data_IF_214506284715
#
_entry.id   IF_214506284715
#
_cell.length_a   1.000
_cell.length_b   1.000
_cell.length_c   1.000
_cell.angle_alpha   90.00
_cell.angle_beta   90.00
_cell.angle_gamma   90.00
#
_symmetry.space_group_name_H-M   'P 1'
#
loop_
_entity.id
_entity.type
_entity.pdbx_description
1 polymer ?
#
# COMPACT_ATOMS: atom_id res chain seq x y z
N UNK A 1 -29.63 26.52 26.55
CA UNK A 1 -29.79 25.69 25.16
C UNK A 1 -28.31 25.12 24.95
N UNK A 2 -28.24 23.87 24.76
CA UNK A 2 -26.69 23.29 24.29
C UNK A 2 -26.15 23.72 23.76
N UNK A 3 -24.84 23.88 23.61
CA UNK A 3 -24.48 23.92 21.93
C UNK A 3 -24.09 23.00 21.33
N UNK A 4 -25.16 23.40 20.09
CA UNK A 4 -24.48 22.67 18.90
C UNK A 4 -23.17 21.73 18.41
N UNK A 5 -23.78 20.15 19.07
CA UNK A 5 -22.07 19.53 18.87
C UNK A 5 -22.45 19.55 17.37
N UNK A 6 -20.59 20.44 16.75
CA UNK A 6 -20.53 20.38 15.62
C UNK A 6 -20.74 18.66 14.93
N UNK A 7 -21.14 18.49 13.77
CA UNK A 7 -21.22 17.10 13.32
C UNK A 7 -19.69 16.26 12.75
N UNK A 8 -19.70 15.52 13.74
CA UNK A 8 -17.90 15.15 12.95
C UNK A 8 -17.83 14.27 12.12
N UNK A 9 -17.20 14.78 11.38
CA UNK A 9 -16.91 13.51 10.31
C UNK A 9 -15.69 13.07 10.08
N UNK A 10 -15.61 11.98 9.37
CA UNK A 10 -14.08 11.15 9.39
C UNK A 10 -14.07 10.11 7.88
N UNK A 11 -12.87 10.43 7.31
CA UNK A 11 -12.56 9.94 6.19
C UNK A 11 -10.83 9.48 6.01
N UNK A 12 -10.80 8.26 5.56
CA UNK A 12 -9.44 7.85 5.58
C UNK A 12 -8.80 8.66 4.73
N UNK A 13 -7.57 8.78 5.56
CA UNK A 13 -6.27 9.97 5.13
C UNK A 13 -5.21 9.15 4.19
N UNK A 14 -4.67 8.38 4.89
CA UNK A 14 -3.30 7.43 4.37
C UNK A 14 -3.56 6.09 5.16
N UNK A 15 -2.89 5.26 4.47
CA UNK A 15 -2.07 4.08 4.66
C UNK A 15 -0.63 3.73 5.46
N UNK A 16 0.22 3.35 6.65
CA UNK A 16 1.74 3.62 6.40
C UNK A 16 2.10 2.19 6.56
N UNK A 17 3.74 2.76 5.77
CA UNK A 17 4.08 1.13 5.70
C UNK A 17 5.78 1.37 5.73
N UNK A 18 5.99 0.74 6.70
CA UNK A 18 7.35 0.84 7.71
C UNK A 18 8.42 0.09 6.68
N UNK A 19 9.45 0.24 5.89
CA UNK A 19 10.50 -0.26 4.94
C UNK A 19 11.85 -0.05 5.69
N UNK A 20 12.73 -1.16 4.86
CA UNK A 20 14.26 -0.66 5.71
C UNK A 20 14.77 0.17 4.33
N UNK A 21 14.48 0.07 3.21
CA UNK A 21 14.85 1.16 2.20
C UNK A 21 14.03 2.24 1.62
N UNK A 22 14.27 3.16 2.28
CA UNK A 22 12.83 4.47 2.25
C UNK A 22 12.83 4.73 0.78
N UNK A 23 14.41 4.84 -0.25
CA UNK A 23 14.41 5.38 -1.46
C UNK A 23 13.46 4.79 -1.97
N UNK A 24 14.18 2.93 -1.99
CA UNK A 24 13.69 2.18 -3.28
C UNK A 24 12.34 2.05 -3.12
N UNK A 25 11.61 1.90 -2.20
CA UNK A 25 10.24 1.60 -1.99
C UNK A 25 9.31 3.31 -2.32
N UNK A 26 9.80 4.85 -1.98
CA UNK A 26 9.41 5.79 -2.60
C UNK A 26 9.69 5.59 -4.35
N UNK A 27 10.30 4.89 -4.84
CA UNK A 27 10.90 4.79 -6.27
C UNK A 27 9.26 4.19 -6.50
N UNK A 28 9.71 2.67 -6.02
CA UNK A 28 8.60 1.86 -6.22
C UNK A 28 7.37 2.19 -6.50
N UNK A 29 6.29 3.06 -5.37
CA UNK A 29 5.60 3.31 -5.21
C UNK A 29 4.90 4.12 -6.10
N UNK A 30 5.49 5.10 -6.21
CA UNK A 30 5.72 6.57 -7.25
C UNK A 30 5.45 5.68 -8.56
N UNK A 31 6.03 4.89 -9.09
CA UNK A 31 6.12 4.35 -10.15
C UNK A 31 4.95 3.11 -10.72
N UNK A 32 4.44 2.80 -9.18
CA UNK A 32 3.65 1.98 -9.59
C UNK A 32 2.45 2.35 -9.40
N UNK A 33 2.00 3.37 -8.99
CA UNK A 33 0.31 4.14 -8.91
C UNK A 33 0.60 5.64 -9.37
N UNK A 34 1.37 6.49 -10.01
CA UNK A 34 1.54 7.36 -10.20
C UNK A 34 1.59 8.57 -9.35
N UNK A 35 2.17 8.27 -8.03
CA UNK A 35 2.58 9.36 -6.96
C UNK A 35 3.92 10.02 -6.99
N UNK A 36 3.49 11.19 -6.27
CA UNK A 36 4.48 12.04 -6.09
C UNK A 36 4.73 12.27 -4.83
N UNK A 37 5.91 12.47 -4.46
CA UNK A 37 6.85 13.06 -2.99
C UNK A 37 6.21 14.44 -2.68
N UNK A 38 4.95 14.56 -2.01
CA UNK A 38 4.45 15.69 -0.93
C UNK A 38 5.39 16.21 -0.10
N UNK A 39 5.84 15.06 0.77
CA UNK A 39 6.69 15.58 2.01
C UNK A 39 7.73 14.54 2.11
N UNK A 40 9.14 14.80 2.71
CA UNK A 40 10.09 13.99 2.81
C UNK A 40 10.55 14.58 4.04
N UNK A 41 11.37 14.00 5.10
CA UNK A 41 12.22 14.49 5.66
C UNK A 41 12.41 13.57 7.37
N UNK A 42 13.63 14.15 8.09
CA UNK A 42 14.11 13.25 9.14
C UNK A 42 13.71 13.52 10.13
N UNK A 43 13.05 12.93 11.27
CA UNK A 43 12.81 13.12 12.98
C UNK A 43 13.43 12.51 13.57
N UNK A 44 14.74 12.94 13.84
CA UNK A 44 15.94 12.26 14.22
C UNK A 44 15.79 11.97 15.71
N UNK A 45 14.77 12.96 16.63
CA UNK A 45 14.31 12.37 17.77
C UNK A 45 13.49 10.93 18.25
N UNK A 46 12.82 10.79 17.04
CA UNK A 46 12.46 9.31 17.06
C UNK A 46 13.50 8.34 16.23
N UNK A 47 14.41 8.60 15.58
CA UNK A 47 15.18 7.50 14.75
C UNK A 47 14.28 7.35 13.54
N UNK A 48 13.55 8.32 13.12
CA UNK A 48 12.71 7.91 11.61
C UNK A 48 12.97 8.75 10.40
N UNK A 49 13.18 8.11 9.44
CA UNK A 49 12.80 9.04 8.40
C UNK A 49 11.81 8.93 7.64
N UNK A 50 10.45 9.99 6.96
CA UNK A 50 9.59 9.71 6.39
C UNK A 50 9.42 10.32 5.23
N UNK A 51 8.36 9.34 4.47
CA UNK A 51 8.06 10.01 3.08
C UNK A 51 6.46 10.06 2.89
N UNK A 52 5.51 11.27 2.86
CA UNK A 52 4.44 10.97 2.09
C UNK A 52 4.15 11.08 0.78
N UNK A 53 4.05 10.17 0.25
CA UNK A 53 3.21 9.90 -1.34
C UNK A 53 1.72 10.54 -1.58
N UNK A 54 1.53 10.80 -2.64
CA UNK A 54 -0.09 11.69 -2.58
C UNK A 54 -0.23 11.09 -4.53
N UNK A 55 -1.65 11.28 -4.75
CA UNK A 55 -1.60 11.13 -6.59
C UNK A 55 -2.58 12.42 -6.23
N UNK A 56 -2.72 13.09 -7.55
CA UNK A 56 -3.66 13.83 -7.89
C UNK A 56 -5.06 13.70 -7.48
N UNK A 57 -5.67 12.67 -7.18
CA UNK A 57 -6.96 12.07 -6.58
C UNK A 57 -6.88 12.50 -5.42
N UNK A 58 -5.92 12.67 -4.56
CA UNK A 58 -6.13 12.93 -2.89
C UNK A 58 -5.94 11.72 -2.02
N UNK A 59 -5.65 10.67 -2.60
CA UNK A 59 -4.75 9.34 -2.06
C UNK A 59 -2.99 9.13 -1.71
N UNK A 60 -3.13 9.27 -0.58
CA UNK A 60 -1.95 9.28 0.51
C UNK A 60 -1.55 8.03 0.61
N UNK A 61 -0.01 7.85 0.75
CA UNK A 61 0.77 6.41 1.01
C UNK A 61 2.08 6.93 1.93
N UNK A 62 2.29 6.80 3.27
CA UNK A 62 3.42 7.17 3.77
C UNK A 62 4.09 6.25 4.28
N UNK A 63 5.26 6.31 3.70
CA UNK A 63 6.93 5.55 4.29
C UNK A 63 8.03 5.96 5.35
N UNK A 64 7.64 5.07 6.29
CA UNK A 64 8.70 5.02 7.55
C UNK A 64 9.97 3.93 7.34
N UNK A 65 10.97 4.43 7.76
CA UNK A 65 12.23 3.81 7.72
C UNK A 65 12.91 4.39 9.22
N UNK A 66 12.93 3.15 10.03
CA UNK A 66 13.66 3.78 11.17
C UNK A 66 14.76 1.90 11.51
N UNK A 67 15.93 2.79 11.47
CA UNK A 67 17.27 1.91 11.86
C UNK A 67 16.83 0.76 12.74
N UNK A 68 17.65 -0.16 12.80
CA UNK A 68 17.22 -1.53 13.50
C UNK A 68 15.95 -2.43 13.42
N UNK A 69 14.84 -1.41 12.36
CA UNK A 69 13.31 -2.05 12.67
C UNK A 69 13.47 -3.21 12.51
N UNK A 70 12.81 -4.67 12.62
CA UNK A 70 13.18 -5.97 12.28
C UNK A 70 11.75 -6.36 10.87
N UNK A 71 12.43 -6.93 9.64
CA UNK A 71 11.42 -7.48 9.06
C UNK A 71 10.30 -8.65 9.29
N UNK A 72 8.94 -8.25 8.74
CA UNK A 72 8.07 -9.37 9.23
C UNK A 72 8.42 -10.82 7.96
N UNK A 73 7.81 -11.41 8.97
CA UNK A 73 7.86 -13.07 8.14
C UNK A 73 6.69 -12.58 6.73
N UNK A 74 7.66 -12.81 5.70
CA UNK A 74 6.80 -12.56 4.07
C UNK A 74 6.59 -14.43 3.63
N UNK A 75 5.34 -14.27 4.19
CA UNK A 75 4.41 -16.05 3.40
C UNK A 75 4.67 -16.41 2.38
N UNK A 76 5.45 -17.79 1.78
CA UNK A 76 5.20 -18.02 0.13
C UNK A 76 4.51 -18.59 -0.01
N UNK A 77 3.18 -18.57 0.45
CA UNK A 77 2.03 -18.73 -0.19
C UNK A 77 0.97 -17.47 0.30
N UNK A 78 0.21 -17.17 -1.25
CA UNK A 78 -0.71 -15.71 -0.82
C UNK A 78 -1.57 -15.98 0.69
N UNK A 79 -2.25 -17.46 0.91
CA UNK A 79 -3.03 -16.85 2.16
C UNK A 79 -2.24 -16.65 3.65
N UNK A 80 -0.97 -17.14 3.41
CA UNK A 80 -0.12 -16.72 4.99
C UNK A 80 0.12 -15.83 5.23
N UNK A 81 -0.39 -14.85 4.84
CA UNK A 81 -0.35 -13.50 5.44
C UNK A 81 -1.62 -13.52 6.06
N UNK A 82 -3.17 -14.06 6.34
CA UNK A 82 -3.56 -14.06 6.98
C UNK A 82 -3.51 -15.16 8.49
N UNK A 83 -2.29 -15.77 8.62
CA UNK A 83 -1.63 -16.82 9.65
C UNK A 83 -1.44 -15.18 10.82
N UNK A 84 -0.98 -14.18 10.42
CA UNK A 84 -0.50 -13.13 11.46
C UNK A 84 -1.58 -11.84 11.37
N UNK A 85 -2.01 -11.46 13.05
CA UNK A 85 -2.96 -11.19 13.11
C UNK A 85 -2.47 -9.55 13.06
N UNK A 86 -3.62 -8.49 11.95
CA UNK A 86 -3.68 -7.26 12.40
C UNK A 86 -3.92 -6.37 10.65
N UNK A 87 -2.71 -5.32 10.20
CA UNK A 87 -3.03 -4.88 8.85
C UNK A 87 -2.27 -5.75 7.84
N UNK A 88 -3.38 -6.85 6.82
CA UNK A 88 -2.81 -7.77 6.10
C UNK A 88 -1.69 -6.93 4.69
N UNK A 89 -2.70 -6.27 3.83
CA UNK A 89 -2.33 -5.52 2.75
C UNK A 89 -3.29 -3.55 2.87
N UNK A 90 -2.52 -3.55 1.81
CA UNK A 90 -3.27 -2.21 1.33
C UNK A 90 -4.26 -2.69 -0.15
N UNK A 91 -5.35 -1.79 -0.46
CA UNK A 91 -6.28 -2.35 -1.63
C UNK A 91 -6.17 -1.22 -2.27
N UNK A 92 -5.49 -1.47 -4.20
CA UNK A 92 -5.98 -0.51 -4.73
C UNK A 92 -6.70 -0.44 -6.06
N UNK A 93 -7.71 0.13 -6.21
CA UNK A 93 -8.54 0.19 -7.41
C UNK A 93 -7.87 0.64 -8.78
N UNK A 94 -7.76 -0.05 -9.97
CA UNK A 94 -7.51 0.06 -11.20
C UNK A 94 -8.78 -0.41 -12.36
N UNK A 95 -8.29 0.54 -13.28
CA UNK A 95 -9.05 0.76 -14.00
C UNK A 95 -8.96 -0.90 -15.36
N UNK A 96 -7.27 -1.31 -15.12
CA UNK A 96 -6.95 -2.24 -15.86
C UNK A 96 -6.03 -2.81 -15.01
N UNK A 97 -6.60 -4.12 -14.53
CA UNK A 97 -5.95 -5.29 -13.60
C UNK A 97 -4.81 -5.64 -14.52
N UNK A 98 -4.80 -6.44 -15.88
CA UNK A 98 -4.04 -7.16 -15.75
C UNK A 98 -2.76 -5.98 -16.85
N UNK A 99 -2.99 -4.97 -16.83
CA UNK A 99 -1.78 -3.94 -17.57
C UNK A 99 -1.02 -3.25 -15.67
N UNK A 100 -1.75 -3.35 -14.62
CA UNK A 100 -1.46 -2.94 -13.83
C UNK A 100 -0.72 -3.55 -12.25
N UNK A 101 -1.16 -4.92 -13.09
CA UNK A 101 -0.47 -6.44 -12.86
C UNK A 101 1.00 -6.33 -13.09
N UNK A 102 0.85 -6.62 -14.27
CA UNK A 102 2.31 -6.54 -15.44
C UNK A 102 3.56 -5.20 -14.77
N UNK A 103 2.63 -3.84 -15.06
CA UNK A 103 3.73 -3.11 -14.47
C UNK A 103 3.91 -3.04 -13.45
N UNK A 104 3.59 -3.50 -11.99
CA UNK A 104 3.91 -4.02 -10.78
C UNK A 104 5.32 -4.94 -10.66
N UNK A 105 4.73 -5.71 -11.73
CA UNK A 105 5.78 -6.84 -11.86
C UNK A 105 7.50 -6.26 -12.80
N UNK A 106 6.84 -5.77 -13.01
CA UNK A 106 8.05 -4.68 -14.17
C UNK A 106 9.05 -4.23 -13.11
N UNK A 107 8.32 -3.28 -12.19
CA UNK A 107 8.90 -2.95 -11.30
C UNK A 107 9.78 -3.61 -9.61
N UNK A 108 9.49 -5.13 -9.76
CA UNK A 108 10.43 -5.47 -8.57
C UNK A 108 8.94 -5.70 -8.14
N UNK A 109 7.90 -5.93 -7.88
CA UNK A 109 7.07 -6.51 -6.99
C UNK A 109 7.31 -8.27 -7.51
N UNK A 110 6.66 -9.18 -6.57
CA UNK A 110 6.48 -10.67 -7.05
C UNK A 110 4.90 -10.77 -7.16
N UNK A 111 4.70 -11.33 -7.69
CA UNK A 111 3.37 -12.33 -7.74
C UNK A 111 2.68 -13.23 -6.98
N UNK A 112 2.24 -12.90 -6.22
CA UNK A 112 0.96 -13.88 -5.04
C UNK A 112 -0.29 -14.92 -5.49
N UNK A 113 -0.62 -13.93 -6.67
CA UNK A 113 -1.88 -14.14 -6.75
C UNK A 113 -2.56 -13.69 -8.25
N UNK A 114 -2.39 -13.82 -9.24
CA UNK A 114 -2.59 -13.57 -10.57
C UNK A 114 -3.73 -12.88 -10.83
N UNK A 115 -4.18 -12.12 -11.47
CA UNK A 115 -5.36 -11.69 -11.73
C UNK A 115 -6.79 -12.75 -11.83
N UNK A 116 -7.70 -12.59 -11.33
CA UNK A 116 -8.39 -13.67 -11.45
C UNK A 116 -10.36 -13.27 -11.01
N UNK A 117 -11.31 -13.69 -11.23
CA UNK A 117 -12.05 -13.10 -10.69
C UNK A 117 -12.94 -12.91 -9.37
N UNK A 118 -13.18 -11.97 -8.89
CA UNK A 118 -12.89 -11.84 -7.35
C UNK A 118 -14.10 -12.26 -6.52
N UNK A 119 -13.87 -13.78 -5.40
CA UNK A 119 -14.79 -14.13 -5.41
C UNK A 119 -16.39 -14.04 -4.55
N UNK A 120 -16.00 -12.92 -3.70
CA UNK A 120 -17.15 -12.50 -3.18
C UNK A 120 -17.95 -10.99 -3.50
N UNK A 121 -17.28 -11.05 -4.72
CA UNK A 121 -17.75 -9.21 -5.51
C UNK A 121 -18.13 -9.80 -7.00
N UNK A 122 -19.25 -10.22 -7.43
CA UNK A 122 -19.15 -10.18 -8.50
C UNK A 122 -19.54 -9.18 -9.63
N UNK A 123 -18.59 -9.31 -10.95
CA UNK A 123 -17.99 -8.20 -11.77
C UNK A 123 -17.02 -8.06 -11.56
N UNK A 124 -15.79 -8.09 -10.51
CA UNK A 124 -14.97 -7.58 -9.70
C UNK A 124 -14.21 -8.77 -10.26
N UNK A 125 -12.38 -8.43 -10.32
CA UNK A 125 -11.32 -8.87 -10.25
C UNK A 125 -10.57 -8.37 -9.45
N UNK A 126 -9.61 -9.27 -8.82
CA UNK A 126 -8.52 -9.22 -8.11
C UNK A 126 -7.37 -9.32 -8.58
N UNK A 127 -6.30 -9.40 -8.09
CA UNK A 127 -4.63 -10.02 -7.73
C UNK A 127 -4.79 -9.18 -6.88
N UNK A 128 -2.60 -10.49 -6.06
CA UNK A 128 -2.66 -9.90 -5.35
C UNK A 128 -0.46 -9.55 -5.76
N UNK A 129 -0.41 -9.12 -4.89
CA UNK A 129 1.51 -8.64 -5.06
C UNK A 129 2.44 -8.23 -4.16
N UNK A 130 3.30 -8.53 -4.11
CA UNK A 130 4.09 -8.12 -3.10
C UNK A 130 4.91 -7.09 -3.42
N UNK A 131 4.83 -5.83 -2.44
CA UNK A 131 5.84 -4.88 -2.98
C UNK A 131 7.76 -5.14 -3.31
N UNK A 132 8.64 -4.71 -2.76
CA UNK A 132 10.13 -5.26 -3.01
C UNK A 132 10.63 -5.62 -1.70
N UNK A 133 9.54 -5.47 -0.65
CA UNK A 133 10.12 -5.69 0.80
C UNK A 133 9.02 -6.80 1.31
N UNK A 134 8.01 -7.18 0.45
CA UNK A 134 7.02 -8.46 0.94
C UNK A 134 5.59 -8.02 1.39
N UNK A 135 5.58 -6.77 1.06
CA UNK A 135 4.35 -5.85 1.78
C UNK A 135 3.30 -6.56 0.72
N UNK A 136 2.10 -6.98 1.16
CA UNK A 136 1.21 -7.34 0.05
C UNK A 136 0.32 -6.23 -0.12
N UNK A 137 -0.01 -6.24 -1.46
CA UNK A 137 -1.08 -5.08 -2.23
C UNK A 137 -1.02 -6.17 -2.75
N UNK A 138 -3.00 -5.11 -2.64
CA UNK A 138 -4.30 -6.02 -3.71
C UNK A 138 -4.82 -4.70 -4.67
N UNK A 139 -4.68 -5.39 -5.79
CA UNK A 139 -5.28 -4.50 -7.00
C UNK A 139 -6.74 -5.17 -6.81
N UNK A 140 -7.92 -4.59 -7.68
CA UNK A 140 -8.77 -4.60 -7.75
C UNK A 140 -9.36 -3.55 -8.67
N UNK A 141 -10.24 -4.20 -9.75
CA UNK A 141 -10.78 -3.61 -10.88
C UNK A 141 -12.48 -4.06 -11.00
N UNK A 142 -13.26 -3.22 -11.76
CA UNK A 142 -14.41 -3.54 -12.25
C UNK A 142 -14.30 -4.66 -13.20
N UNK A 143 -14.82 -5.91 -13.54
CA UNK A 143 -14.30 -7.06 -15.20
C UNK A 143 -15.29 -5.95 -16.25
#
# INVERSE_FOLDING_TARGET
MCPETAELRFSLDHAGIDCADLAAQIEFYCRAFDLEVELEGDLPEYNFKAAMLRNSDGWHLELFKREGARPRPVPDDPDGQHDVLGISHICVEVTDLDAAHDRLLALGAGSRLPPMPFPMLSGWRLAYLADPEGNLVELISQG
#
